data_IF_029064123068
#
_entry.id   IF_029064123068
#
_cell.length_a   1.000
_cell.length_b   1.000
_cell.length_c   1.000
_cell.angle_alpha   90.00
_cell.angle_beta   90.00
_cell.angle_gamma   90.00
#
_symmetry.space_group_name_H-M   'P 1'
#
loop_
_entity.id
_entity.type
_entity.pdbx_description
1 polymer ?
#
# COMPACT_ATOMS: atom_id res chain seq x y z
N UNK A 1 -1.17 -17.14 67.19
CA UNK A 1 -0.47 -15.86 66.11
C UNK A 1 -0.51 -16.60 64.84
N UNK A 2 -1.30 -16.25 64.38
CA UNK A 2 -1.69 -16.39 62.69
C UNK A 2 -0.97 -15.43 61.30
N UNK A 3 -0.13 -16.11 61.12
CA UNK A 3 0.45 -15.21 59.95
C UNK A 3 -0.33 -14.92 59.13
N UNK A 4 -0.46 -13.98 58.39
CA UNK A 4 -1.35 -13.64 57.15
C UNK A 4 -0.26 -13.49 56.26
N UNK A 5 0.12 -14.11 54.87
CA UNK A 5 0.83 -14.12 53.57
C UNK A 5 -0.58 -12.92 52.91
N UNK A 6 -0.12 -12.06 52.71
CA UNK A 6 -0.54 -11.21 51.64
C UNK A 6 -0.16 -11.02 49.80
N UNK A 7 -0.92 -11.92 49.62
CA UNK A 7 -0.55 -12.12 48.14
C UNK A 7 -0.46 -10.63 47.41
N UNK A 8 0.73 -10.13 46.60
CA UNK A 8 1.05 -9.40 45.65
C UNK A 8 0.62 -9.57 44.54
N UNK A 9 -0.45 -9.63 43.74
CA UNK A 9 -0.87 -9.58 42.54
C UNK A 9 -0.02 -8.55 41.44
N UNK A 10 1.06 -8.97 40.91
CA UNK A 10 1.52 -8.32 40.28
C UNK A 10 1.32 -8.13 38.60
N UNK A 11 0.07 -7.03 38.21
CA UNK A 11 -0.69 -6.80 36.95
C UNK A 11 0.64 -6.44 35.46
N UNK A 12 1.04 -7.50 34.92
CA UNK A 12 1.53 -7.09 34.02
C UNK A 12 0.09 -6.15 33.15
N UNK A 13 1.30 -4.84 33.11
CA UNK A 13 0.57 -3.94 32.01
C UNK A 13 0.88 -4.47 30.55
N UNK A 14 0.62 -5.28 30.33
CA UNK A 14 1.11 -5.00 28.30
C UNK A 14 1.04 -3.87 27.70
N UNK A 15 1.85 -2.92 27.72
CA UNK A 15 1.64 -1.82 26.37
C UNK A 15 1.73 -2.28 25.37
N UNK A 16 0.27 -2.21 24.70
CA UNK A 16 0.46 -2.47 23.07
C UNK A 16 0.86 -1.81 22.21
N UNK A 17 2.05 -2.03 21.99
CA UNK A 17 2.95 -1.35 20.59
C UNK A 17 1.89 -0.50 19.73
N UNK A 18 2.20 0.71 18.92
CA UNK A 18 1.25 1.43 18.39
C UNK A 18 1.13 0.07 16.70
N UNK A 19 0.14 0.29 15.99
CA UNK A 19 0.32 -0.83 14.99
C UNK A 19 0.22 0.32 14.29
N UNK A 20 1.69 0.69 13.43
CA UNK A 20 1.65 1.55 12.44
C UNK A 20 1.07 0.76 11.38
N UNK A 21 0.36 1.65 10.80
CA UNK A 21 -0.17 1.33 9.22
C UNK A 21 1.15 1.75 8.33
N UNK A 22 0.64 0.72 7.18
CA UNK A 22 1.24 0.92 6.26
C UNK A 22 1.30 2.23 5.13
N UNK A 23 2.02 2.31 4.82
CA UNK A 23 2.18 3.46 3.58
C UNK A 23 1.72 2.79 2.37
N UNK A 24 0.83 2.96 2.17
CA UNK A 24 0.38 2.32 0.71
C UNK A 24 -0.29 3.27 -0.91
N UNK A 25 0.65 1.90 -1.92
CA UNK A 25 0.97 3.61 -2.77
C UNK A 25 0.38 2.28 -4.00
N UNK A 26 -0.69 2.09 -3.96
CA UNK A 26 -1.12 0.89 -5.73
C UNK A 26 -0.38 1.35 -6.98
N UNK A 27 -0.11 0.26 -7.33
CA UNK A 27 0.37 0.17 -9.16
C UNK A 27 -0.97 -0.39 -9.82
N UNK A 28 -0.83 0.15 -11.05
CA UNK A 28 -1.97 0.22 -11.81
C UNK A 28 -1.25 -0.20 -12.72
N UNK A 29 -0.68 -1.37 -13.34
CA UNK A 29 0.12 -1.93 -14.04
C UNK A 29 -0.16 -2.60 -15.16
N UNK A 30 0.56 -3.47 -16.47
CA UNK A 30 0.25 -4.02 -17.13
C UNK A 30 1.19 -5.05 -17.61
N UNK A 31 1.48 -5.56 -17.17
CA UNK A 31 2.23 -6.79 -17.33
C UNK A 31 2.28 -8.09 -18.31
N UNK A 32 0.91 -7.74 -19.23
CA UNK A 32 0.28 -8.59 -20.22
C UNK A 32 -0.30 -7.74 -21.60
N UNK A 33 -0.70 -8.23 -22.64
CA UNK A 33 -1.09 -7.00 -24.05
C UNK A 33 0.02 -6.70 -24.48
N UNK A 34 -0.28 -5.85 -25.72
CA UNK A 34 0.15 -5.32 -26.72
C UNK A 34 2.12 -4.37 -25.82
N UNK A 35 1.49 -3.79 -24.85
CA UNK A 35 2.68 -3.22 -24.65
C UNK A 35 3.72 -3.67 -22.75
N UNK A 36 3.45 -5.43 -22.21
CA UNK A 36 3.75 -5.59 -21.77
C UNK A 36 5.76 -5.24 -21.41
N UNK A 37 5.82 -5.15 -22.52
CA UNK A 37 7.46 -5.42 -22.81
C UNK A 37 8.48 -3.91 -22.06
N UNK A 38 7.30 -3.06 -21.94
CA UNK A 38 7.40 -1.89 -21.32
C UNK A 38 6.85 -1.83 -19.76
N UNK A 39 5.59 -2.56 -19.64
CA UNK A 39 5.18 -2.38 -18.36
C UNK A 39 5.69 -2.93 -16.76
N UNK A 40 6.39 -4.72 -17.81
CA UNK A 40 6.94 -5.53 -16.80
C UNK A 40 8.12 -4.50 -16.23
N UNK A 41 9.43 -4.24 -17.23
CA UNK A 41 10.17 -3.55 -16.28
C UNK A 41 10.02 -2.73 -15.60
N UNK A 42 8.83 -1.87 -15.62
CA UNK A 42 8.27 -0.33 -14.84
C UNK A 42 8.06 -1.44 -13.47
N UNK A 43 6.70 -2.24 -13.70
CA UNK A 43 6.52 -2.60 -12.38
C UNK A 43 7.21 -3.15 -11.26
N UNK A 44 8.40 -3.78 -11.90
CA UNK A 44 9.40 -4.48 -11.41
C UNK A 44 10.16 -3.70 -10.62
N UNK A 45 10.68 -2.30 -11.20
CA UNK A 45 11.45 -1.66 -10.89
C UNK A 45 10.86 -0.60 -9.73
N UNK A 46 9.32 -0.40 -9.99
CA UNK A 46 8.44 0.20 -9.00
C UNK A 46 8.54 -0.50 -7.85
N UNK A 47 8.28 -1.55 -7.69
CA UNK A 47 7.93 -2.68 -6.53
C UNK A 47 9.44 -2.55 -5.90
N UNK A 48 10.46 -2.92 -6.73
CA UNK A 48 11.53 -3.21 -6.18
C UNK A 48 12.42 -2.09 -5.33
N UNK A 49 12.29 -0.70 -5.92
CA UNK A 49 12.35 0.17 -5.27
C UNK A 49 11.92 0.34 -3.90
N UNK A 50 10.54 0.17 -3.96
CA UNK A 50 9.83 0.45 -2.08
C UNK A 50 10.23 -0.44 -1.44
N UNK A 51 10.70 -2.10 -1.98
CA UNK A 51 11.40 -3.29 -1.14
C UNK A 51 12.59 -3.01 -0.78
N UNK A 52 13.57 -2.17 -1.92
CA UNK A 52 14.64 -1.09 -1.08
C UNK A 52 14.85 -0.73 0.12
N UNK A 53 13.70 0.29 0.14
CA UNK A 53 13.46 1.25 1.24
C UNK A 53 12.55 0.81 2.39
N UNK A 54 12.34 -0.26 1.86
CA UNK A 54 11.54 -1.40 3.38
C UNK A 54 13.10 -1.96 4.32
N UNK A 55 13.49 -2.34 3.55
CA UNK A 55 14.97 -3.29 3.87
C UNK A 55 16.06 -2.11 3.93
N UNK A 56 16.05 -1.15 3.70
CA UNK A 56 17.59 -0.51 3.63
C UNK A 56 17.03 0.58 5.04
N UNK A 57 15.90 1.03 5.01
CA UNK A 57 15.25 2.45 5.42
C UNK A 57 14.30 2.05 6.97
N UNK A 58 13.74 1.31 6.46
CA UNK A 58 12.93 0.62 7.71
C UNK A 58 11.64 1.21 7.12
N UNK A 59 11.24 1.74 5.72
CA UNK A 59 10.21 2.32 4.92
C UNK A 59 10.81 3.81 5.08
N UNK A 60 9.59 4.49 5.11
CA UNK A 60 9.32 6.26 4.84
C UNK A 60 9.00 6.70 6.15
N UNK A 61 9.48 7.20 6.99
CA UNK A 61 9.51 7.85 8.35
C UNK A 61 9.02 6.97 9.21
N UNK A 62 9.85 5.73 9.30
CA UNK A 62 9.64 4.49 10.06
C UNK A 62 8.57 3.91 9.95
N UNK A 63 7.47 4.06 9.07
CA UNK A 63 6.83 3.21 8.50
C UNK A 63 6.74 2.18 7.02
N UNK A 64 6.30 1.32 7.36
CA UNK A 64 6.46 0.17 5.59
C UNK A 64 5.81 0.28 4.97
N UNK A 65 6.09 0.13 3.81
CA UNK A 65 5.91 0.65 2.47
C UNK A 65 5.02 -0.40 1.93
N UNK A 66 3.71 -0.63 1.58
CA UNK A 66 3.16 -1.94 0.25
C UNK A 66 2.36 -1.03 -0.81
N UNK A 67 2.44 -2.15 -1.62
CA UNK A 67 2.85 -1.69 -3.03
C UNK A 67 2.00 -2.94 -3.88
N UNK A 68 0.57 -2.62 -3.26
CA UNK A 68 -0.27 -3.52 -4.06
C UNK A 68 -0.71 -3.38 -5.29
N UNK A 69 -0.23 -4.38 -6.30
CA UNK A 69 -0.53 -4.31 -7.99
C UNK A 69 -1.74 -5.03 -8.59
N UNK A 70 -1.76 -3.91 -9.49
CA UNK A 70 -3.35 -4.17 -10.36
C UNK A 70 -2.86 -4.30 -11.54
N UNK A 71 -3.53 -5.40 -12.27
CA UNK A 71 -2.97 -5.61 -13.50
C UNK A 71 -4.14 -5.10 -14.97
N UNK A 72 -3.71 -4.07 -15.59
CA UNK A 72 -4.94 -3.90 -16.34
C UNK A 72 -4.71 -4.32 -17.91
N UNK A 73 -3.62 -4.81 -18.17
CA UNK A 73 -3.42 -4.89 -19.74
C UNK A 73 -3.39 -3.59 -21.00
N UNK A 74 -2.96 -2.50 -19.97
CA UNK A 74 -3.69 -1.32 -20.54
C UNK A 74 -5.02 -0.97 -21.03
N UNK A 75 -5.60 -1.74 -20.52
CA UNK A 75 -7.19 -1.29 -20.80
C UNK A 75 -7.90 -0.53 -19.63
N UNK A 76 -8.37 0.79 -19.92
CA UNK A 76 -9.05 1.92 -19.14
C UNK A 76 -9.64 1.53 -18.27
N UNK A 77 -10.81 0.57 -18.63
CA UNK A 77 -11.34 -0.33 -17.67
C UNK A 77 -11.61 -0.91 -16.42
N UNK A 78 -10.73 -1.99 -17.03
CA UNK A 78 -9.94 -2.85 -15.81
C UNK A 78 -8.69 -1.33 -14.97
N UNK A 79 -8.50 -0.57 -16.11
CA UNK A 79 -7.83 0.50 -15.25
C UNK A 79 -8.86 1.14 -13.70
N UNK A 80 -9.59 1.71 -14.25
CA UNK A 80 -10.84 1.75 -12.84
C UNK A 80 -11.45 0.83 -12.16
N UNK A 81 -11.79 -0.18 -12.69
CA UNK A 81 -12.04 -1.13 -12.16
C UNK A 81 -10.50 -1.64 -10.96
N UNK A 82 -9.48 -1.39 -11.02
CA UNK A 82 -8.66 -2.00 -10.57
C UNK A 82 -8.25 -0.73 -8.96
N UNK A 83 -8.46 0.85 -9.58
CA UNK A 83 -8.77 1.45 -8.98
C UNK A 83 -10.01 1.77 -7.69
N UNK A 84 -11.44 1.30 -7.83
CA UNK A 84 -12.03 0.94 -7.18
C UNK A 84 -11.90 -0.09 -6.20
N UNK A 85 -11.13 -0.91 -6.42
CA UNK A 85 -11.03 -1.94 -5.98
C UNK A 85 -9.93 -1.48 -4.75
N UNK A 86 -9.12 -0.95 -4.62
CA UNK A 86 -7.87 -1.02 -3.94
C UNK A 86 -7.48 0.85 -3.23
N UNK A 87 -8.48 2.12 -3.79
CA UNK A 87 -8.94 2.91 -3.13
C UNK A 87 -8.77 2.90 -1.55
N UNK A 88 -9.84 1.93 -1.45
CA UNK A 88 -10.32 1.59 0.32
C UNK A 88 -9.42 1.04 1.21
N UNK A 89 -8.05 0.41 0.57
CA UNK A 89 -6.69 -0.32 1.20
C UNK A 89 -6.32 0.91 2.12
N UNK A 90 -6.58 2.17 2.41
CA UNK A 90 -5.70 3.36 2.76
C UNK A 90 -4.90 4.09 1.76
N UNK A 91 -4.62 3.72 0.10
CA UNK A 91 -3.76 4.20 -0.63
C UNK A 91 -3.47 6.06 -0.73
N UNK A 92 -2.32 6.28 -0.47
CA UNK A 92 -1.91 7.51 -0.45
C UNK A 92 -1.67 8.22 -1.93
N UNK A 93 -1.09 7.01 -2.61
CA UNK A 93 -1.02 7.47 -3.90
C UNK A 93 -1.28 6.78 -5.26
N UNK A 94 -1.98 7.06 -6.24
CA UNK A 94 -1.95 5.63 -6.81
C UNK A 94 -0.76 6.08 -8.12
N UNK A 95 -0.39 5.03 -8.92
CA UNK A 95 0.60 4.76 -9.77
C UNK A 95 0.19 4.16 -11.37
N UNK A 96 -1.15 5.08 -12.15
CA UNK A 96 -1.67 4.59 -12.99
C UNK A 96 -0.84 4.71 -14.38
N UNK A 97 0.08 3.89 -14.79
CA UNK A 97 0.81 3.47 -16.07
C UNK A 97 0.18 3.63 -17.19
N UNK A 98 -0.58 4.54 -17.37
CA UNK A 98 -1.58 4.98 -18.64
C UNK A 98 -2.15 5.79 -18.56
N UNK A 99 -2.02 6.93 -19.70
CA UNK A 99 -2.30 8.12 -19.70
C UNK A 99 -3.91 8.30 -20.22
N UNK A 100 -4.66 7.30 -20.41
CA UNK A 100 -6.18 6.78 -20.62
C UNK A 100 -6.45 6.66 -19.30
N UNK A 101 -6.13 5.91 -18.53
CA UNK A 101 -6.48 5.25 -17.05
C UNK A 101 -6.42 6.88 -16.42
N UNK A 102 -5.34 7.26 -16.59
CA UNK A 102 -5.01 8.48 -15.62
C UNK A 102 -5.64 9.56 -15.78
N UNK A 103 -6.49 9.70 -17.14
CA UNK A 103 -7.18 10.99 -17.31
C UNK A 103 -8.29 10.17 -16.92
N UNK A 104 -9.07 9.25 -16.46
CA UNK A 104 -10.04 8.39 -16.28
C UNK A 104 -10.27 8.92 -14.80
N UNK A 105 -9.29 8.34 -14.14
CA UNK A 105 -8.76 8.91 -12.37
C UNK A 105 -8.74 10.04 -11.80
N UNK A 106 -8.48 10.94 -12.82
CA UNK A 106 -8.13 12.59 -12.24
C UNK A 106 -9.55 12.85 -11.21
N UNK A 107 -10.69 13.04 -11.81
CA UNK A 107 -11.89 13.12 -11.15
C UNK A 107 -11.96 12.48 -9.86
N UNK A 108 -11.66 11.10 -10.31
CA UNK A 108 -12.20 10.34 -8.98
C UNK A 108 -11.32 10.20 -7.91
N UNK A 109 -9.74 10.38 -8.12
CA UNK A 109 -8.74 10.87 -7.27
C UNK A 109 -8.96 12.03 -6.19
N UNK A 110 -10.16 13.25 -6.96
CA UNK A 110 -10.12 14.46 -6.71
C UNK A 110 -11.44 14.17 -5.57
N UNK A 111 -11.91 13.08 -5.97
CA UNK A 111 -13.17 13.42 -5.00
C UNK A 111 -12.68 12.29 -3.85
N UNK A 112 -12.03 11.37 -3.74
CA UNK A 112 -11.66 10.56 -2.62
C UNK A 112 -10.64 10.82 -1.76
N UNK A 113 -10.17 12.49 -2.49
CA UNK A 113 -8.43 13.03 -1.61
C UNK A 113 -7.33 12.28 -1.63
N UNK A 114 -7.30 11.69 -2.98
CA UNK A 114 -5.88 10.65 -3.35
C UNK A 114 -5.27 11.32 -4.07
N UNK A 115 -4.08 11.19 -4.26
CA UNK A 115 -2.72 11.55 -4.91
C UNK A 115 -2.94 10.91 -6.00
#
# INVERSE_FOLDING_TARGET
MKLKIATLAVGAVMAAAPVMADLVFPSLSYRTGPFAAGGIPFADGYSDYFTLLNERDGGIGGEAIRVPECETAYNTEKGVECYEALKGEGALVFQPLSTGITYQLIPKVTADGIA
#
